data_IF_264755226258
#
_entry.id   IF_264755226258
#
_cell.length_a   1.000
_cell.length_b   1.000
_cell.length_c   1.000
_cell.angle_alpha   90.00
_cell.angle_beta   90.00
_cell.angle_gamma   90.00
#
_symmetry.space_group_name_H-M   'P 1'
#
loop_
_entity.id
_entity.type
_entity.pdbx_description
1 polymer ?
#
# COMPACT_ATOMS: atom_id res chain seq x y z
N UNK A 1 -20.91 -12.12 8.29
CA UNK A 1 -20.44 -12.77 7.49
C UNK A 1 -19.36 -12.41 6.89
N UNK A 2 -18.15 -12.84 7.29
CA UNK A 2 -16.95 -12.11 6.46
C UNK A 2 -16.67 -12.39 5.06
N UNK A 3 -16.88 -11.64 4.36
CA UNK A 3 -16.86 -11.58 2.66
C UNK A 3 -15.73 -12.92 2.34
N UNK A 4 -15.96 -13.22 0.83
CA UNK A 4 -15.07 -13.92 0.31
C UNK A 4 -13.97 -13.21 0.07
N UNK A 5 -12.73 -13.26 0.78
CA UNK A 5 -11.59 -12.06 0.46
C UNK A 5 -11.12 -13.55 -0.74
N UNK A 6 -11.04 -12.42 -1.93
CA UNK A 6 -9.97 -13.57 -2.67
C UNK A 6 -8.71 -13.34 -2.49
N UNK A 7 -7.67 -14.73 -3.02
CA UNK A 7 -6.70 -14.23 -3.12
C UNK A 7 -6.13 -13.45 -3.65
N UNK A 8 -4.37 -13.08 -3.07
CA UNK A 8 -3.56 -11.78 -3.88
C UNK A 8 -3.21 -12.46 -4.96
N UNK A 9 -3.83 -11.66 -6.23
CA UNK A 9 -3.05 -11.36 -7.49
C UNK A 9 -1.36 -11.32 -7.40
N UNK A 10 -0.81 -12.31 -8.58
CA UNK A 10 0.65 -13.02 -8.06
C UNK A 10 1.12 -11.22 -9.18
N UNK A 11 0.94 -10.87 -9.93
CA UNK A 11 1.06 -9.52 -10.72
C UNK A 11 0.12 -8.71 -11.40
N UNK A 12 0.37 -7.37 -11.94
CA UNK A 12 -0.53 -6.58 -12.71
C UNK A 12 -0.51 -6.47 -13.99
N UNK A 13 -1.06 -5.99 -14.88
CA UNK A 13 -0.64 -5.68 -16.66
C UNK A 13 0.04 -4.36 -16.72
N UNK A 14 0.54 -4.10 -17.44
CA UNK A 14 1.52 -3.05 -17.94
C UNK A 14 0.54 -2.18 -17.75
N UNK A 15 -0.73 -2.00 -18.52
CA UNK A 15 -1.94 -0.90 -18.45
C UNK A 15 -2.20 -0.74 -17.49
N UNK A 16 -2.86 -1.67 -16.53
CA UNK A 16 -3.29 -1.15 -15.37
C UNK A 16 -2.34 -0.66 -14.44
N UNK A 17 -1.20 -0.73 -14.35
CA UNK A 17 -0.05 -0.14 -13.74
C UNK A 17 0.47 1.67 -14.03
N UNK A 18 0.45 1.62 -15.31
CA UNK A 18 0.41 3.02 -15.86
C UNK A 18 -0.94 3.93 -15.67
N UNK A 19 -2.01 3.16 -15.58
CA UNK A 19 -2.86 3.71 -15.23
C UNK A 19 -3.36 3.79 -13.98
N UNK A 20 -3.47 3.21 -12.87
CA UNK A 20 -3.44 3.27 -11.54
C UNK A 20 -2.60 3.69 -10.56
N UNK A 21 -1.22 3.69 -10.99
CA UNK A 21 -0.12 4.27 -10.20
C UNK A 21 0.48 5.78 -10.94
N UNK A 22 -0.08 6.02 -11.57
CA UNK A 22 0.20 7.29 -11.82
C UNK A 22 0.13 8.10 -11.02
N UNK A 23 0.87 8.99 -10.40
CA UNK A 23 0.92 10.21 -9.60
C UNK A 23 0.47 11.07 -10.29
N UNK A 24 -0.66 11.63 -10.47
CA UNK A 24 -1.58 12.57 -10.65
C UNK A 24 -2.01 13.63 -10.04
N UNK A 25 -1.76 14.59 -9.85
CA UNK A 25 -2.51 15.56 -8.61
C UNK A 25 -4.14 15.61 -8.48
N UNK A 26 -4.73 15.17 -9.68
CA UNK A 26 -6.11 14.90 -10.35
C UNK A 26 -5.91 13.55 -10.55
N UNK A 27 -6.94 13.09 -10.22
CA UNK A 27 -6.91 11.79 -10.35
C UNK A 27 -8.65 11.09 -10.15
N UNK A 28 -9.59 11.83 -10.24
CA UNK A 28 -10.76 11.82 -10.14
C UNK A 28 -11.31 10.42 -10.75
N UNK A 29 -11.20 9.71 -11.93
CA UNK A 29 -11.48 8.84 -12.77
C UNK A 29 -10.60 7.46 -11.90
N UNK A 30 -9.82 7.81 -10.67
CA UNK A 30 -8.93 5.98 -10.55
C UNK A 30 -9.41 6.17 -8.86
N UNK A 31 -10.84 5.67 -8.86
CA UNK A 31 -11.67 5.14 -7.87
C UNK A 31 -11.05 3.94 -7.43
N UNK A 32 -10.22 2.82 -8.07
CA UNK A 32 -9.89 1.83 -7.24
C UNK A 32 -8.79 2.40 -6.78
N UNK A 33 -7.95 1.40 -5.75
CA UNK A 33 -7.26 1.37 -5.05
C UNK A 33 -6.04 -0.04 -5.16
N UNK A 34 -5.57 -0.13 -5.27
CA UNK A 34 -4.18 -1.19 -5.74
C UNK A 34 -3.17 -1.02 -4.88
N UNK A 35 -3.25 -2.28 -4.42
CA UNK A 35 -1.90 -2.61 -3.20
C UNK A 35 -0.92 -3.50 -3.53
N UNK A 36 0.16 -3.25 -4.28
CA UNK A 36 1.35 -4.53 -4.26
C UNK A 36 1.84 -4.75 -2.73
N UNK A 37 2.06 -5.50 -2.04
CA UNK A 37 2.63 -6.05 -0.97
C UNK A 37 3.90 -6.82 -1.25
N UNK A 38 5.02 -6.65 -0.24
CA UNK A 38 6.10 -8.00 0.51
C UNK A 38 6.09 -7.79 1.77
N UNK A 39 6.34 -9.39 1.87
CA UNK A 39 6.38 -9.70 3.52
C UNK A 39 7.85 -10.55 3.66
N UNK A 40 8.43 -10.02 4.56
CA UNK A 40 9.86 -10.37 4.71
C UNK A 40 9.99 -11.24 5.94
N UNK A 41 10.45 -12.17 6.43
CA UNK A 41 10.56 -12.81 7.63
C UNK A 41 12.07 -12.86 8.15
N UNK A 42 12.30 -12.04 9.36
CA UNK A 42 13.78 -12.16 10.35
C UNK A 42 14.23 -13.66 10.59
N UNK A 43 15.39 -13.78 9.63
CA UNK A 43 15.90 -15.25 10.21
C UNK A 43 17.30 -15.17 10.17
N UNK A 44 17.64 -15.26 11.73
CA UNK A 44 19.24 -14.83 11.95
C UNK A 44 19.70 -13.58 11.87
N UNK A 45 18.72 -12.22 11.82
CA UNK A 45 19.48 -10.96 12.33
C UNK A 45 19.09 -10.67 10.69
N UNK A 46 18.86 -10.91 9.75
CA UNK A 46 18.77 -10.89 8.25
C UNK A 46 17.03 -10.93 8.05
N UNK A 47 16.44 -9.73 6.77
CA UNK A 47 15.57 -10.07 6.38
C UNK A 47 15.72 -10.88 5.12
N UNK A 48 14.67 -11.76 5.13
CA UNK A 48 14.35 -13.01 4.25
C UNK A 48 13.06 -13.12 3.13
N UNK A 49 13.33 -12.30 1.79
CA UNK A 49 12.02 -12.47 1.34
C UNK A 49 11.29 -13.72 1.55
N UNK A 50 9.59 -13.58 1.66
CA UNK A 50 8.78 -14.66 2.09
C UNK A 50 7.46 -14.90 1.54
N UNK A 51 6.75 -13.51 0.75
CA UNK A 51 5.61 -13.48 0.13
C UNK A 51 5.65 -12.13 -0.62
N UNK A 52 5.04 -12.15 -1.36
CA UNK A 52 4.90 -10.81 -2.27
C UNK A 52 3.57 -11.13 -3.25
N UNK A 53 2.36 -10.17 -3.54
CA UNK A 53 1.77 -10.23 -4.14
C UNK A 53 0.77 -8.69 -4.43
N UNK A 54 -0.39 -9.01 -5.15
CA UNK A 54 -1.28 -7.29 -5.58
C UNK A 54 -2.77 -7.63 -5.07
N UNK A 55 -2.81 -7.09 -4.34
CA UNK A 55 -4.65 -6.45 -4.03
C UNK A 55 -4.91 -5.19 -5.02
N UNK A 56 -6.27 -5.15 -5.30
CA UNK A 56 -7.31 -4.52 -5.12
C UNK A 56 -8.62 -4.66 -4.51
N UNK A 57 -9.05 -3.08 -4.91
CA UNK A 57 -10.41 -2.81 -4.23
C UNK A 57 -11.23 -3.94 -4.63
N UNK A 58 -11.88 -4.83 -3.43
CA UNK A 58 -12.90 -5.87 -3.93
C UNK A 58 -14.44 -5.33 -3.95
N UNK A 59 -15.03 -5.54 -5.17
CA UNK A 59 -16.36 -4.97 -5.04
C UNK A 59 -16.87 -6.36 -4.67
N UNK A 60 -17.53 -6.94 -3.54
CA UNK A 60 -18.90 -7.79 -3.35
C UNK A 60 -20.20 -7.02 -3.98
N UNK A 61 -21.37 -7.98 -3.70
CA UNK A 61 -22.36 -7.68 -3.78
C UNK A 61 -23.29 -6.88 -2.78
N UNK A 62 -22.19 -6.66 -1.38
CA UNK A 62 -23.12 -6.07 -0.55
C UNK A 62 -21.75 -5.18 0.26
N UNK A 63 -20.96 -5.11 0.35
CA UNK A 63 -19.71 -4.55 0.70
C UNK A 63 -18.39 -3.63 -0.43
N UNK A 64 -18.28 -3.06 -0.38
CA UNK A 64 -17.11 -2.20 -1.01
C UNK A 64 -15.72 -2.68 -0.06
N UNK A 65 -15.05 -3.84 -0.35
CA UNK A 65 -13.67 -3.99 0.51
C UNK A 65 -12.46 -3.23 0.25
N UNK A 66 -11.29 -2.67 0.68
CA UNK A 66 -10.96 -1.88 0.40
C UNK A 66 -9.90 -2.81 0.28
N UNK A 67 -8.58 -2.50 -0.49
CA UNK A 67 -7.48 -3.47 -0.55
C UNK A 67 -6.76 -3.87 0.85
N UNK A 68 -6.34 -2.40 1.71
CA UNK A 68 -5.72 -2.94 2.82
C UNK A 68 -6.67 -3.51 3.44
N UNK A 69 -7.84 -3.74 3.98
CA UNK A 69 -8.67 -5.01 4.66
C UNK A 69 -8.85 -6.37 4.40
N UNK A 70 -8.49 -6.37 2.76
CA UNK A 70 -7.86 -7.61 1.73
C UNK A 70 -6.93 -8.59 2.26
N UNK A 71 -5.67 -7.36 2.00
CA UNK A 71 -4.56 -7.60 2.84
C UNK A 71 -4.38 -8.11 4.25
N UNK A 72 -5.42 -7.54 5.47
CA UNK A 72 -5.09 -7.90 6.49
C UNK A 72 -6.07 -8.78 7.03
N UNK A 73 -6.90 -9.46 6.38
CA UNK A 73 -7.38 -10.67 6.62
C UNK A 73 -6.65 -11.54 5.76
N UNK A 74 -6.59 -11.33 4.75
CA UNK A 74 -5.67 -12.69 4.39
C UNK A 74 -4.36 -13.15 5.09
N UNK A 75 -3.23 -12.26 5.53
CA UNK A 75 -2.29 -12.01 5.89
C UNK A 75 -2.69 -12.47 7.63
N UNK A 76 -3.53 -11.95 7.98
CA UNK A 76 -4.30 -12.93 10.09
C UNK A 76 -4.38 -14.05 9.64
N UNK A 77 -4.94 -14.68 8.61
CA UNK A 77 -5.74 -16.08 8.29
C UNK A 77 -4.36 -17.34 7.51
N UNK A 78 -4.06 -16.37 6.71
CA UNK A 78 -3.03 -17.21 5.94
C UNK A 78 -1.43 -17.55 6.04
N UNK A 79 -0.89 -16.62 6.71
CA UNK A 79 0.37 -16.23 6.68
C UNK A 79 0.94 -15.98 8.39
N UNK A 80 0.15 -14.94 8.62
CA UNK A 80 0.53 -14.65 10.42
C UNK A 80 0.98 -16.27 11.18
N UNK A 81 2.12 -16.14 11.64
CA UNK A 81 2.61 -17.21 12.64
C UNK A 81 3.46 -16.59 13.56
N UNK A 82 3.00 -17.33 15.39
CA UNK A 82 3.41 -16.92 16.58
C UNK A 82 4.95 -16.53 16.54
N UNK A 83 5.27 -17.09 15.78
CA UNK A 83 7.11 -17.60 16.13
C UNK A 83 7.93 -16.69 15.12
N UNK A 84 7.50 -15.87 14.70
CA UNK A 84 8.11 -14.85 13.20
C UNK A 84 7.93 -13.43 13.36
N UNK A 85 8.85 -12.83 13.22
CA UNK A 85 8.96 -11.29 13.02
C UNK A 85 9.00 -11.20 11.50
N UNK A 86 8.11 -10.27 11.39
CA UNK A 86 7.43 -9.58 9.82
C UNK A 86 7.67 -8.23 9.32
N UNK A 87 8.51 -8.09 8.32
CA UNK A 87 8.76 -6.89 7.52
C UNK A 87 7.60 -6.66 6.32
N UNK A 88 6.22 -6.03 6.64
CA UNK A 88 5.70 -5.74 5.56
C UNK A 88 5.78 -4.50 4.77
N UNK A 89 5.88 -4.21 3.74
CA UNK A 89 6.09 -3.59 2.60
C UNK A 89 5.05 -3.29 1.81
N UNK A 90 3.95 -2.51 1.65
CA UNK A 90 2.92 -1.61 0.82
C UNK A 90 3.76 -0.58 -0.11
N UNK A 91 3.38 -0.94 -1.52
CA UNK A 91 2.75 0.24 -2.61
C UNK A 91 2.08 0.09 -3.12
N UNK A 92 1.50 1.48 -2.49
CA UNK A 92 -0.41 1.58 -3.02
C UNK A 92 -0.58 2.58 -3.75
N UNK A 93 -1.89 2.77 -4.72
CA UNK A 93 -2.04 3.56 -5.52
C UNK A 93 -2.46 5.09 -5.22
N UNK A 94 -2.80 4.36 -3.55
CA UNK A 94 -3.94 6.04 -2.79
C UNK A 94 -3.08 5.35 -1.26
N UNK A 95 -3.10 6.36 -0.75
CA UNK A 95 -2.85 6.53 0.92
C UNK A 95 -4.07 5.80 1.59
N UNK A 96 -4.33 5.37 2.56
CA UNK A 96 -5.03 4.64 3.36
C UNK A 96 -6.46 5.83 3.63
N UNK A 97 -7.77 5.25 3.65
CA UNK A 97 -8.56 6.33 4.14
C UNK A 97 -8.92 6.09 5.89
N UNK A 98 -9.04 7.02 6.35
CA UNK A 98 -9.43 6.93 8.06
C UNK A 98 -9.98 6.11 8.46
N UNK A 99 -10.51 4.73 7.68
CA UNK A 99 -10.87 3.60 8.62
C UNK A 99 -10.52 2.45 8.42
N UNK A 100 -9.49 2.83 7.34
CA UNK A 100 -8.28 1.53 6.63
C UNK A 100 -7.44 1.76 7.87
N UNK A 101 -6.77 2.99 8.18
CA UNK A 101 -6.09 3.46 8.86
C UNK A 101 -5.70 2.86 10.28
N UNK A 102 -7.07 3.09 10.59
CA UNK A 102 -8.02 2.69 12.06
C UNK A 102 -7.65 1.01 12.40
N UNK A 103 -8.32 0.87 11.03
CA UNK A 103 -7.92 -1.37 11.26
C UNK A 103 -6.58 -1.38 11.00
N UNK A 104 -5.25 -0.48 10.22
CA UNK A 104 -4.25 -0.97 10.72
C UNK A 104 -3.91 -1.05 11.72
N UNK A 105 -3.94 0.27 12.47
CA UNK A 105 -3.34 0.48 13.80
C UNK A 105 -3.90 -0.51 14.77
N UNK A 106 -5.32 -0.68 14.74
CA UNK A 106 -5.64 -2.19 15.88
C UNK A 106 -4.82 -3.40 15.52
N UNK A 107 -4.74 -3.59 14.14
CA UNK A 107 -4.05 -4.83 13.86
C UNK A 107 -2.71 -4.74 14.02
N UNK A 108 -1.61 -3.63 14.20
CA UNK A 108 -0.16 -3.78 14.40
C UNK A 108 -0.47 -3.77 16.15
N UNK A 109 -1.06 -3.20 16.79
CA UNK A 109 -1.45 -3.15 18.19
C UNK A 109 -1.48 -4.40 18.99
N UNK A 110 -1.97 -5.54 18.17
CA UNK A 110 -2.55 -6.86 18.05
C UNK A 110 -1.43 -7.85 18.44
N UNK A 111 -0.38 -7.23 16.89
CA UNK A 111 0.74 -8.25 16.21
C UNK A 111 2.21 -7.29 16.18
N UNK A 112 2.51 -7.65 18.10
CA UNK A 112 3.94 -6.60 17.93
C UNK A 112 5.22 -7.27 16.92
N UNK A 113 4.63 -8.84 16.86
CA UNK A 113 5.91 -8.81 15.80
C UNK A 113 5.87 -8.77 14.33
N UNK A 114 4.93 -7.60 13.90
CA UNK A 114 4.70 -7.06 12.92
C UNK A 114 5.41 -5.81 12.52
N UNK A 115 5.94 -5.12 11.12
CA UNK A 115 6.38 -3.90 11.25
C UNK A 115 5.52 -3.55 10.00
N UNK A 116 5.73 -2.65 10.00
CA UNK A 116 4.37 -1.90 8.09
C UNK A 116 5.38 -0.74 7.86
N UNK A 117 5.57 -0.70 6.57
CA UNK A 117 5.55 0.37 6.01
C UNK A 117 5.12 0.55 4.35
N UNK A 118 4.49 1.77 4.46
CA UNK A 118 3.47 2.01 3.21
C UNK A 118 4.49 3.41 2.28
N UNK A 119 4.28 2.79 1.06
CA UNK A 119 4.96 3.69 -0.14
C UNK A 119 3.33 3.85 -0.80
N UNK A 120 2.99 4.99 -0.68
CA UNK A 120 1.65 5.49 -1.38
C UNK A 120 2.20 6.42 -2.51
N UNK A 121 1.43 6.06 -4.04
CA UNK A 121 2.00 7.18 -5.13
C UNK A 121 0.80 8.19 -5.27
N UNK A 122 -0.20 8.39 -4.23
CA UNK A 122 -1.07 9.41 -4.27
C UNK A 122 -1.59 9.46 -2.86
N UNK A 123 -1.98 10.40 -2.59
CA UNK A 123 -2.46 10.79 -1.13
C UNK A 123 -3.89 11.06 -1.66
N UNK A 124 -4.48 10.49 -0.79
CA UNK A 124 -6.12 9.98 -0.87
C UNK A 124 -6.80 11.71 -0.09
N UNK A 125 -7.81 12.48 -0.87
CA UNK A 125 -8.73 13.34 0.05
C UNK A 125 -8.08 13.89 0.95
N UNK A 126 -6.15 14.65 0.20
CA UNK A 126 -5.50 15.09 1.48
C UNK A 126 -5.60 16.44 1.78
N UNK A 127 -6.87 17.56 1.31
CA UNK A 127 -7.20 18.97 1.98
C UNK A 127 -8.47 18.19 2.76
N UNK A 128 -8.54 16.97 2.90
CA UNK A 128 -9.73 16.71 4.04
C UNK A 128 -9.19 16.18 5.63
N UNK A 129 -9.13 17.14 6.36
CA UNK A 129 -8.84 17.14 7.44
C UNK A 129 -8.44 15.11 8.59
N UNK A 130 -9.73 14.80 8.15
CA UNK A 130 -10.23 13.33 8.42
C UNK A 130 -8.46 12.49 7.84
N UNK A 131 -8.49 12.30 6.52
CA UNK A 131 -7.61 11.42 5.92
C UNK A 131 -6.70 11.62 6.56
N UNK A 132 -5.60 13.41 6.85
CA UNK A 132 -4.79 13.83 7.28
C UNK A 132 -5.09 13.40 8.82
N UNK A 133 -5.47 13.14 9.73
CA UNK A 133 -5.73 12.32 11.14
C UNK A 133 -5.39 10.84 10.75
N UNK A 134 -5.89 10.23 9.67
CA UNK A 134 -5.63 9.14 10.07
C UNK A 134 -3.92 8.71 9.11
N UNK A 135 -3.47 9.54 8.58
CA UNK A 135 -1.99 9.12 7.93
C UNK A 135 -1.07 9.53 9.98
N UNK A 136 -1.41 10.89 9.98
CA UNK A 136 -0.79 11.07 11.50
C UNK A 136 -0.75 9.86 12.40
N UNK A 137 -1.87 9.81 12.66
CA UNK A 137 -2.37 8.36 13.67
C UNK A 137 -1.38 7.00 13.28
N UNK A 138 -0.91 6.55 11.91
CA UNK A 138 -0.43 5.78 11.57
C UNK A 138 0.96 5.93 11.95
N UNK A 139 1.49 7.17 11.64
CA UNK A 139 2.83 7.55 12.06
C UNK A 139 3.11 7.13 13.18
N UNK A 140 2.01 7.58 14.56
CA UNK A 140 2.40 8.03 16.18
C UNK A 140 2.27 6.12 16.16
N UNK A 141 1.70 5.49 15.61
CA UNK A 141 1.47 3.83 16.30
C UNK A 141 2.69 3.09 15.01
N UNK A 142 4.34 3.89 14.85
CA UNK A 142 5.36 3.65 14.42
C UNK A 142 5.61 3.24 12.82
N UNK A 143 4.25 3.11 11.92
CA UNK A 143 4.06 2.76 10.63
C UNK A 143 4.94 3.42 9.80
N UNK A 144 5.61 4.15 9.18
CA UNK A 144 6.60 4.62 8.62
C UNK A 144 5.70 5.28 6.89
N UNK A 145 5.50 6.25 6.89
CA UNK A 145 4.44 6.53 5.50
C UNK A 145 5.43 7.78 5.12
N UNK A 146 5.66 6.91 3.23
CA UNK A 146 6.02 7.83 2.21
C UNK A 146 5.22 8.37 1.01
N UNK A 147 5.66 8.58 0.14
CA UNK A 147 5.43 8.70 -1.00
C UNK A 147 6.48 7.64 -2.07
N UNK A 148 5.75 7.25 -2.92
CA UNK A 148 6.86 6.37 -3.83
C UNK A 148 7.04 7.92 -4.76
N UNK A 149 9.05 7.33 -4.76
CA UNK A 149 9.99 7.65 -5.93
C UNK A 149 10.22 7.01 -7.00
N UNK A 150 11.06 7.29 -8.12
CA UNK A 150 11.11 6.68 -9.08
C UNK A 150 11.66 4.98 -8.97
N UNK A 151 12.60 4.99 -7.69
CA UNK A 151 12.68 3.95 -7.46
C UNK A 151 12.04 2.37 -7.16
N UNK A 152 11.00 2.99 -6.37
CA UNK A 152 10.27 2.96 -5.79
C UNK A 152 8.43 1.88 -6.68
N UNK A 153 8.59 3.59 -7.90
CA UNK A 153 8.02 2.48 -9.25
C UNK A 153 8.40 1.89 -9.62
N UNK A 154 9.72 2.20 -10.01
CA UNK A 154 10.54 1.14 -10.75
C UNK A 154 10.80 -0.87 -10.18
N UNK A 155 10.84 -0.37 -8.88
CA UNK A 155 10.86 -1.84 -7.95
C UNK A 155 9.28 -2.68 -8.21
N UNK A 156 8.36 -1.46 -8.32
CA UNK A 156 7.12 -2.08 -8.66
C UNK A 156 6.48 -2.86 -9.86
N UNK A 157 7.59 -2.05 -11.20
CA UNK A 157 7.28 -2.52 -12.41
C UNK A 157 7.74 -4.02 -12.40
N UNK A 158 9.37 -3.90 -11.77
CA UNK A 158 9.98 -5.26 -11.79
C UNK A 158 9.22 -6.56 -11.36
N UNK A 159 8.44 -6.27 -10.05
CA UNK A 159 8.11 -7.45 -9.23
C UNK A 159 6.56 -7.05 -9.26
N UNK A 160 5.74 -6.79 -9.77
CA UNK A 160 4.21 -6.86 -9.89
C UNK A 160 3.82 -6.61 -10.76
N UNK A 161 4.71 -6.14 -12.17
CA UNK A 161 3.88 -5.86 -13.20
C UNK A 161 4.39 -7.29 -14.39
N UNK A 162 3.37 -7.78 -15.20
CA UNK A 162 3.74 -8.70 -15.75
C UNK A 162 4.14 -7.91 -16.87
N UNK A 163 5.77 -7.83 -17.12
CA UNK A 163 6.49 -6.85 -18.17
C UNK A 163 7.40 -7.97 -19.13
N UNK A 164 7.98 -7.09 -20.17
CA UNK A 164 9.00 -7.58 -21.11
C UNK A 164 10.12 -6.50 -21.15
N UNK A 165 9.70 -5.32 -21.01
CA UNK A 165 10.46 -4.12 -20.92
C UNK A 165 10.97 -3.20 -19.64
N UNK A 166 11.81 -2.56 -19.77
CA UNK A 166 11.86 -1.57 -18.62
C UNK A 166 10.95 -1.14 -18.16
N UNK A 167 10.43 -0.09 -16.65
CA UNK A 167 9.88 0.74 -16.64
C UNK A 167 10.01 2.39 -17.50
N UNK A 168 9.12 2.79 -18.17
CA UNK A 168 9.31 4.00 -18.60
C UNK A 168 8.58 5.28 -17.62
N UNK A 169 9.38 6.14 -17.21
CA UNK A 169 8.43 7.26 -16.44
C UNK A 169 7.79 7.94 -17.09
N UNK A 170 6.13 8.14 -16.70
CA UNK A 170 5.48 9.50 -17.64
C UNK A 170 6.33 10.35 -17.24
N UNK A 171 5.44 11.46 -17.93
CA UNK A 171 6.25 12.95 -17.84
C UNK A 171 5.98 13.31 -16.65
N UNK A 172 6.58 14.35 -15.90
CA UNK A 172 5.93 15.05 -14.13
C UNK A 172 6.21 14.39 -13.50
N UNK A 173 6.62 12.71 -13.72
CA UNK A 173 6.97 11.59 -11.97
C UNK A 173 8.04 12.64 -11.32
N UNK A 174 8.77 13.25 -11.64
CA UNK A 174 9.36 13.69 -10.40
C UNK A 174 9.03 14.58 -9.79
N UNK A 175 8.37 15.98 -10.44
CA UNK A 175 8.14 16.74 -10.38
C UNK A 175 6.86 16.77 -9.06
N UNK A 176 5.63 15.99 -9.43
CA UNK A 176 4.76 15.08 -8.75
C UNK A 176 5.18 14.58 -7.33
N UNK A 177 5.75 13.62 -7.47
CA UNK A 177 7.14 13.39 -6.36
C UNK A 177 7.21 14.28 -5.14
N UNK A 178 7.39 15.36 -6.02
CA UNK A 178 8.21 16.58 -5.05
C UNK A 178 7.09 17.00 -4.48
N UNK A 179 5.98 17.19 -4.97
CA UNK A 179 4.71 18.18 -4.66
C UNK A 179 4.16 17.30 -3.60
N UNK A 180 3.78 16.01 -3.70
CA UNK A 180 3.27 14.77 -2.64
C UNK A 180 3.30 14.56 -1.45
N UNK A 181 5.41 14.85 -1.24
CA UNK A 181 6.30 14.60 -0.68
C UNK A 181 6.22 15.61 0.33
N UNK A 182 6.31 17.19 -0.26
CA UNK A 182 6.03 18.17 0.50
C UNK A 182 4.83 18.06 1.60
N UNK A 183 3.75 17.73 0.43
CA UNK A 183 2.16 18.23 1.22
C UNK A 183 2.12 16.76 2.32
N UNK A 184 2.49 15.54 1.85
CA UNK A 184 2.79 14.69 3.34
C UNK A 184 3.42 14.97 4.63
N UNK A 185 4.68 15.73 3.77
CA UNK A 185 5.39 16.36 5.56
C UNK A 185 4.36 17.35 6.17
N UNK A 186 3.98 18.05 5.64
CA UNK A 186 2.91 19.14 6.30
C UNK A 186 1.75 18.32 7.05
N UNK A 187 1.14 17.64 6.80
CA UNK A 187 0.00 16.43 6.65
C UNK A 187 0.73 16.02 8.31
N UNK A 188 1.65 15.39 8.05
CA UNK A 188 2.31 14.62 9.21
C UNK A 188 3.46 15.02 10.63
N UNK A 189 3.15 16.88 10.38
CA UNK A 189 3.93 17.22 10.96
C UNK A 189 2.37 17.34 12.73
#
# INVERSE_FOLDING_TARGET
MNPQIRNPMEAMYPGTFYFQFKNLWEANDQRETWLCFTVEVMKHHSPVPWKKGVFRNQVDAETHCHAERCFLSWFCNNTLLPNKNYHVTWYSSWSPCPECAGEVIKFLARHSNVNLTIFTARLYYFQDPYYQDGLRSLRKEGVTVEIMDYKDFKYCWENFVYNNESFKPWKGLTTNFRFLKRQLREILQ
#
